data_IF_412150684818
#
_entry.id   IF_412150684818
#
_cell.length_a   1.000
_cell.length_b   1.000
_cell.length_c   1.000
_cell.angle_alpha   90.00
_cell.angle_beta   90.00
_cell.angle_gamma   90.00
#
_symmetry.space_group_name_H-M   'P 1'
#
loop_
_entity.id
_entity.type
_entity.pdbx_description
1 polymer ?
#
# COMPACT_ATOMS: atom_id res chain seq x y z
N UNK A 1 72.15 5.62 26.23
CA UNK A 1 70.85 5.29 26.22
C UNK A 1 70.04 6.56 25.19
N UNK A 2 69.60 5.75 24.30
CA UNK A 2 68.62 6.55 23.31
C UNK A 2 67.20 5.72 23.40
N UNK A 3 66.64 6.18 24.33
CA UNK A 3 64.88 5.61 23.96
C UNK A 3 64.12 5.56 22.54
N UNK A 4 64.27 4.51 22.45
CA UNK A 4 63.08 4.29 21.05
C UNK A 4 61.88 3.96 21.30
N UNK A 5 61.18 4.86 21.40
CA UNK A 5 59.94 4.70 21.84
C UNK A 5 59.13 4.15 20.33
N UNK A 6 58.69 2.70 20.45
CA UNK A 6 58.09 1.40 19.47
C UNK A 6 56.53 2.87 19.38
N UNK A 7 56.48 2.70 18.05
CA UNK A 7 55.09 3.05 17.61
C UNK A 7 54.02 2.17 18.44
N UNK A 8 53.00 2.93 18.89
CA UNK A 8 51.84 2.35 19.31
C UNK A 8 50.66 2.01 18.29
N UNK A 9 50.96 0.36 18.27
CA UNK A 9 49.83 -0.40 17.53
C UNK A 9 48.96 -0.20 17.65
N UNK A 10 47.84 0.87 17.07
CA UNK A 10 46.50 1.03 17.05
C UNK A 10 46.22 -0.48 16.52
N UNK A 11 46.10 -1.16 17.39
CA UNK A 11 45.46 -3.04 17.01
C UNK A 11 44.27 -2.89 16.16
N UNK A 12 44.35 -3.03 14.68
CA UNK A 12 43.04 -3.53 14.26
C UNK A 12 42.51 -4.08 14.70
N UNK A 13 40.93 -3.77 14.32
CA UNK A 13 40.10 -5.00 15.60
C UNK A 13 40.22 -6.02 14.27
N UNK A 14 40.48 -7.36 15.43
CA UNK A 14 40.39 -8.55 14.64
C UNK A 14 39.43 -8.63 13.50
N UNK A 15 39.73 -9.08 12.50
CA UNK A 15 39.22 -9.64 11.24
C UNK A 15 37.99 -10.08 11.38
N UNK A 16 37.62 -10.63 12.25
CA UNK A 16 35.73 -11.49 12.11
C UNK A 16 34.74 -10.20 13.01
N UNK A 17 35.63 -9.30 14.01
CA UNK A 17 34.99 -8.28 14.47
C UNK A 17 34.01 -7.10 13.53
N UNK A 18 35.56 -7.20 12.24
CA UNK A 18 34.95 -6.24 11.61
C UNK A 18 33.44 -6.93 10.60
N UNK A 19 34.49 -7.79 10.13
CA UNK A 19 33.30 -8.43 9.10
C UNK A 19 31.79 -8.47 9.79
N UNK A 20 31.80 -8.64 10.94
CA UNK A 20 30.26 -8.86 11.91
C UNK A 20 29.79 -7.29 12.05
N UNK A 21 30.44 -6.18 12.13
CA UNK A 21 29.66 -4.76 11.95
C UNK A 21 29.64 -4.69 10.57
N UNK A 22 30.00 -5.28 9.54
CA UNK A 22 29.79 -4.80 8.19
C UNK A 22 28.55 -5.98 7.54
N UNK A 23 28.11 -7.12 8.69
CA UNK A 23 27.24 -7.68 8.51
C UNK A 23 25.69 -7.43 8.89
N UNK A 24 26.13 -6.46 10.27
CA UNK A 24 24.80 -5.87 11.17
C UNK A 24 24.65 -4.94 10.36
N UNK A 25 25.42 -3.83 9.73
CA UNK A 25 24.94 -2.90 9.04
C UNK A 25 24.57 -3.36 7.74
N UNK A 26 24.69 -3.98 6.76
CA UNK A 26 23.80 -4.51 5.62
C UNK A 26 22.59 -4.82 5.82
N UNK A 27 22.14 -5.47 6.98
CA UNK A 27 21.01 -6.00 7.44
C UNK A 27 19.86 -4.99 8.20
N UNK A 28 20.63 -3.85 8.54
CA UNK A 28 20.41 -2.46 9.00
C UNK A 28 19.80 -2.09 8.10
N UNK A 29 20.46 -1.93 6.90
CA UNK A 29 20.30 -0.68 5.18
C UNK A 29 19.63 -2.09 5.03
N UNK A 30 19.49 -3.03 4.64
CA UNK A 30 17.82 -3.53 4.04
C UNK A 30 16.95 -3.55 5.12
N UNK A 31 17.03 -3.51 6.46
CA UNK A 31 15.33 -3.15 6.99
C UNK A 31 14.85 -1.71 6.50
N UNK A 32 15.93 -0.80 6.30
CA UNK A 32 15.75 0.93 6.30
C UNK A 32 15.14 0.85 5.03
N UNK A 33 15.42 -0.08 3.73
CA UNK A 33 15.28 -0.05 2.16
C UNK A 33 13.28 -0.95 2.50
N UNK A 34 13.31 -1.87 3.34
CA UNK A 34 11.94 -2.70 3.08
C UNK A 34 11.02 -1.37 4.16
N UNK A 35 11.43 -0.94 5.17
CA UNK A 35 10.15 -0.23 5.99
C UNK A 35 9.77 1.07 4.80
N UNK A 36 11.04 1.50 3.43
CA UNK A 36 10.79 2.69 2.95
C UNK A 36 9.49 1.72 1.75
N UNK A 37 9.73 0.89 1.41
CA UNK A 37 9.24 -0.51 0.29
C UNK A 37 8.08 0.14 1.10
N UNK A 38 7.49 -0.71 2.39
CA UNK A 38 6.35 -0.98 2.93
C UNK A 38 5.40 0.38 3.02
N UNK A 39 6.27 1.72 3.44
CA UNK A 39 5.93 2.96 3.88
C UNK A 39 5.02 3.42 1.95
N UNK A 40 5.78 3.39 1.13
CA UNK A 40 5.48 3.55 -0.16
C UNK A 40 3.68 2.52 -0.89
N UNK A 41 4.29 1.44 -0.41
CA UNK A 41 2.69 0.72 -0.60
C UNK A 41 1.75 0.57 0.27
N UNK A 42 1.89 1.51 1.38
CA UNK A 42 0.78 2.23 2.55
C UNK A 42 0.32 3.24 1.74
N UNK A 43 0.82 4.22 1.43
CA UNK A 43 0.43 5.43 0.50
C UNK A 43 -0.21 5.57 -0.34
N UNK A 44 0.31 4.26 -1.78
CA UNK A 44 -0.29 4.07 -2.80
C UNK A 44 -1.75 3.24 -2.08
N UNK A 45 -1.73 2.79 -0.75
CA UNK A 45 -3.05 2.32 -0.78
C UNK A 45 -4.31 3.39 -0.31
N UNK A 46 -3.75 4.35 0.24
CA UNK A 46 -4.50 5.34 1.04
C UNK A 46 -4.75 6.26 -0.38
N UNK A 47 -3.69 6.80 -1.27
CA UNK A 47 -4.38 7.43 -2.44
C UNK A 47 -5.53 6.31 -3.41
N UNK A 48 -4.94 5.22 -3.33
CA UNK A 48 -6.26 3.88 -4.18
C UNK A 48 -7.24 4.60 -3.35
N UNK A 49 -7.83 4.74 -2.17
CA UNK A 49 -8.83 4.68 -1.48
C UNK A 49 -9.68 6.01 -1.70
N UNK A 50 -8.62 7.14 -1.95
CA UNK A 50 -9.57 7.90 -1.81
C UNK A 50 -10.02 8.41 -3.27
N UNK A 51 -9.35 7.62 -4.30
CA UNK A 51 -9.66 7.29 -5.97
C UNK A 51 -11.39 7.09 -6.23
N UNK A 52 -11.11 5.92 -5.11
CA UNK A 52 -12.22 4.86 -4.98
C UNK A 52 -13.91 5.49 -4.99
N UNK A 53 -13.35 6.33 -3.38
CA UNK A 53 -14.22 6.97 -2.82
C UNK A 53 -14.83 8.22 -3.51
N UNK A 54 -13.80 8.50 -4.44
CA UNK A 54 -14.57 9.67 -4.81
C UNK A 54 -15.02 9.65 -6.10
N UNK A 55 -14.70 8.39 -6.80
CA UNK A 55 -15.71 7.36 -8.13
C UNK A 55 -17.13 7.09 -7.78
N UNK A 56 -17.24 6.72 -6.54
CA UNK A 56 -18.18 6.16 -5.62
C UNK A 56 -19.26 7.12 -5.25
N UNK A 57 -19.01 8.10 -4.78
CA UNK A 57 -19.50 9.70 -5.00
C UNK A 57 -19.92 9.86 -6.40
N UNK A 58 -19.26 10.27 -7.04
CA UNK A 58 -19.94 10.40 -8.74
C UNK A 58 -20.79 9.57 -9.67
N UNK A 59 -20.45 8.61 -8.99
CA UNK A 59 -21.43 7.55 -9.72
C UNK A 59 -22.87 7.19 -9.02
N UNK A 60 -23.08 7.66 -7.40
CA UNK A 60 -23.91 8.00 -6.54
C UNK A 60 -25.13 9.25 -6.62
N UNK A 61 -23.94 10.53 -6.96
CA UNK A 61 -24.64 11.37 -7.77
C UNK A 61 -25.48 11.65 -8.89
N UNK A 62 -24.30 10.89 -10.09
CA UNK A 62 -25.11 11.03 -11.61
C UNK A 62 -26.47 10.10 -11.47
N UNK A 63 -26.18 8.69 -10.73
CA UNK A 63 -27.62 7.77 -10.40
C UNK A 63 -28.31 8.70 -9.94
N UNK A 64 -28.46 9.42 -8.60
CA UNK A 64 -29.67 9.84 -7.92
C UNK A 64 -30.13 11.11 -8.68
N UNK A 65 -29.33 11.71 -9.84
CA UNK A 65 -29.69 12.94 -10.68
C UNK A 65 -30.19 12.05 -11.72
N UNK A 66 -30.44 11.12 -12.11
CA UNK A 66 -31.05 10.14 -13.38
C UNK A 66 -32.54 9.40 -12.76
N UNK A 67 -32.28 9.48 -11.57
CA UNK A 67 -33.34 8.36 -10.89
C UNK A 67 -34.79 9.79 -10.29
N UNK A 68 -34.28 11.01 -9.81
CA UNK A 68 -35.28 12.31 -9.58
C UNK A 68 -35.39 12.51 -11.15
N UNK A 69 -35.00 12.24 -12.49
CA UNK A 69 -35.43 12.53 -13.61
C UNK A 69 -36.61 11.59 -13.64
N UNK A 70 -35.92 10.67 -14.15
CA UNK A 70 -37.16 9.57 -14.02
C UNK A 70 -38.32 9.65 -13.14
N UNK A 71 -38.36 9.69 -12.00
CA UNK A 71 -39.89 10.12 -11.06
C UNK A 71 -40.05 11.25 -11.61
N UNK A 72 -39.81 12.58 -12.30
CA UNK A 72 -40.73 13.29 -12.43
C UNK A 72 -40.52 13.61 -14.08
N UNK A 73 -40.40 12.05 -14.76
CA UNK A 73 -41.08 11.88 -16.64
C UNK A 73 -42.02 11.05 -15.85
N UNK A 74 -42.39 10.28 -15.13
CA UNK A 74 -43.08 9.35 -14.07
C UNK A 74 -44.22 10.36 -13.24
N UNK A 75 -44.08 11.41 -12.95
CA UNK A 75 -45.27 11.96 -12.56
C UNK A 75 -45.76 12.89 -13.44
N UNK A 76 -44.84 13.49 -14.66
CA UNK A 76 -45.27 14.48 -15.09
C UNK A 76 -45.52 14.54 -16.87
N UNK A 77 -44.42 12.94 -17.39
CA UNK A 77 -45.08 12.61 -18.63
C UNK A 77 -45.87 12.41 -19.20
N UNK A 78 -45.60 12.88 -21.01
CA UNK A 78 -46.92 12.49 -21.88
C UNK A 78 -47.00 10.73 -21.75
N UNK A 79 -47.64 10.48 -21.95
CA UNK A 79 -48.46 8.94 -22.41
C UNK A 79 -47.16 8.29 -23.43
N UNK A 80 -46.87 8.73 -24.57
CA UNK A 80 -46.01 8.19 -25.57
C UNK A 80 -44.63 8.59 -25.77
N UNK A 81 -44.38 10.06 -25.59
CA UNK A 81 -42.81 10.58 -25.41
C UNK A 81 -42.14 10.26 -23.86
N UNK A 82 -43.04 9.98 -22.80
CA UNK A 82 -42.85 9.55 -21.05
C UNK A 82 -42.30 8.20 -21.52
N UNK A 83 -42.44 7.14 -21.77
CA UNK A 83 -42.49 5.75 -21.92
C UNK A 83 -41.48 5.65 -22.65
N UNK A 84 -40.77 6.01 -23.96
CA UNK A 84 -39.73 6.13 -24.69
C UNK A 84 -39.03 6.62 -23.78
N UNK A 85 -38.67 7.58 -22.94
CA UNK A 85 -37.88 8.73 -22.17
C UNK A 85 -37.33 7.83 -20.86
N UNK A 86 -38.63 7.50 -20.65
CA UNK A 86 -38.65 6.34 -18.79
C UNK A 86 -37.64 5.01 -19.13
N UNK A 87 -37.58 4.49 -20.50
CA UNK A 87 -37.04 3.48 -20.71
C UNK A 87 -35.72 3.60 -20.81
N UNK A 88 -35.28 4.61 -21.59
CA UNK A 88 -33.83 5.68 -21.34
C UNK A 88 -33.67 5.39 -19.96
N UNK A 89 -33.79 6.38 -19.61
CA UNK A 89 -33.33 6.89 -18.00
C UNK A 89 -33.40 5.57 -17.32
N UNK A 90 -34.38 4.41 -17.43
CA UNK A 90 -33.68 3.08 -16.58
C UNK A 90 -32.83 2.49 -16.99
N UNK A 91 -32.76 2.03 -18.59
CA UNK A 91 -31.15 1.83 -19.20
C UNK A 91 -30.07 2.17 -18.32
N UNK A 92 -29.90 3.91 -18.62
CA UNK A 92 -29.04 4.56 -18.34
C UNK A 92 -28.77 4.23 -16.61
N UNK A 93 -29.37 4.52 -15.71
CA UNK A 93 -29.43 3.63 -14.19
C UNK A 93 -28.87 2.45 -14.08
N UNK A 94 -29.45 1.45 -15.38
CA UNK A 94 -29.02 0.36 -14.71
C UNK A 94 -27.80 0.30 -14.89
N UNK A 95 -27.19 1.05 -16.33
CA UNK A 95 -25.66 0.66 -16.88
C UNK A 95 -25.09 1.56 -15.90
N UNK A 96 -25.34 2.55 -15.05
CA UNK A 96 -24.75 3.18 -13.61
C UNK A 96 -24.17 2.21 -12.77
N UNK A 97 -25.12 1.35 -12.51
CA UNK A 97 -25.24 0.46 -11.51
C UNK A 97 -23.70 -0.45 -11.55
N UNK A 98 -24.33 -0.92 -13.01
CA UNK A 98 -23.37 -2.05 -14.13
C UNK A 98 -21.91 -1.32 -13.67
N UNK A 99 -21.58 0.12 -13.77
CA UNK A 99 -20.23 0.21 -13.91
C UNK A 99 -19.46 0.44 -12.48
N UNK A 100 -20.91 0.90 -11.72
CA UNK A 100 -19.98 0.94 -10.36
C UNK A 100 -19.89 0.11 -9.72
N UNK A 101 -20.59 -1.16 -9.98
CA UNK A 101 -19.75 -2.38 -9.41
C UNK A 101 -18.71 -2.91 -10.47
N UNK A 102 -18.56 -2.65 -11.33
CA UNK A 102 -17.30 -2.93 -11.84
C UNK A 102 -15.95 -2.02 -11.98
N UNK A 103 -16.05 -0.87 -11.23
CA UNK A 103 -15.19 -0.49 -10.54
C UNK A 103 -14.81 -0.83 -9.18
N UNK A 104 -16.38 -0.76 -8.49
CA UNK A 104 -16.25 -1.39 -7.02
C UNK A 104 -15.30 -2.71 -6.92
N UNK A 105 -15.50 -4.01 -8.10
CA UNK A 105 -14.36 -4.83 -8.31
C UNK A 105 -13.47 -4.42 -8.34
N UNK A 106 -13.12 -3.61 -9.24
CA UNK A 106 -11.47 -3.21 -9.79
C UNK A 106 -10.89 -2.53 -8.18
N UNK A 107 -11.35 -1.85 -7.75
CA UNK A 107 -11.27 -0.94 -6.45
C UNK A 107 -10.71 -2.57 -5.28
N UNK A 108 -11.30 -3.16 -4.83
CA UNK A 108 -11.23 -4.09 -4.42
C UNK A 108 -10.26 -5.49 -4.70
N UNK A 109 -9.73 -5.40 -6.20
CA UNK A 109 -8.80 -6.09 -6.75
C UNK A 109 -7.39 -5.22 -6.13
N UNK A 110 -7.38 -4.18 -6.74
CA UNK A 110 -6.01 -3.52 -6.70
C UNK A 110 -5.63 -3.09 -4.98
N UNK A 111 -6.77 -2.96 -4.20
CA UNK A 111 -6.47 -2.75 -2.78
C UNK A 111 -6.32 -4.18 -2.10
N UNK A 112 -6.50 -5.34 -2.67
CA UNK A 112 -6.26 -6.62 -2.02
C UNK A 112 -4.60 -6.88 -2.34
N UNK A 113 -4.28 -6.96 -3.89
CA UNK A 113 -2.37 -6.39 -3.81
C UNK A 113 -1.77 -5.77 -3.34
N UNK A 114 -2.16 -4.74 -3.31
CA UNK A 114 -1.23 -3.51 -2.32
C UNK A 114 -1.32 -4.24 -1.11
N UNK A 115 -2.49 -4.69 -0.11
CA UNK A 115 -2.77 -5.57 0.83
C UNK A 115 -1.76 -6.73 0.97
N UNK A 116 -1.72 -7.50 -0.03
CA UNK A 116 -0.91 -8.85 -0.60
C UNK A 116 0.95 -8.50 -0.16
N UNK A 117 1.08 -7.36 -0.89
CA UNK A 117 2.48 -6.81 -0.74
C UNK A 117 3.25 -6.50 0.35
N UNK A 118 2.47 -5.74 0.96
CA UNK A 118 2.24 -4.79 2.70
C UNK A 118 3.12 -6.07 3.60
N UNK A 119 1.63 -7.36 3.24
CA UNK A 119 1.90 -8.05 4.04
C UNK A 119 3.16 -9.02 4.05
N UNK A 120 3.66 -9.23 2.66
CA UNK A 120 4.99 -9.52 2.06
C UNK A 120 5.94 -8.89 2.50
N UNK A 121 5.96 -7.59 2.44
CA UNK A 121 7.04 -6.75 2.93
C UNK A 121 7.53 -6.83 4.98
N UNK A 122 6.13 -6.91 5.35
CA UNK A 122 6.11 -6.93 6.77
C UNK A 122 6.54 -8.62 7.03
N UNK A 123 6.64 -9.91 6.19
CA UNK A 123 7.08 -10.87 6.72
C UNK A 123 8.39 -10.67 6.92
N UNK A 124 9.02 -10.19 5.35
CA UNK A 124 10.31 -9.85 5.22
C UNK A 124 11.20 -9.04 6.18
N UNK A 125 10.41 -8.03 6.99
CA UNK A 125 11.05 -7.03 7.67
C UNK A 125 10.59 -7.92 9.23
N UNK A 126 10.02 -8.59 9.46
CA UNK A 126 9.86 -9.29 10.98
C UNK A 126 11.02 -10.50 10.87
N UNK A 127 10.99 -11.67 9.54
CA UNK A 127 12.20 -12.10 9.76
C UNK A 127 13.50 -11.62 9.66
N UNK A 128 14.05 -10.10 8.75
CA UNK A 128 15.64 -9.87 8.95
C UNK A 128 15.65 -9.35 10.22
N UNK A 129 14.60 -8.84 11.22
CA UNK A 129 14.61 -7.96 12.47
C UNK A 129 14.87 -9.61 13.63
N UNK A 130 14.21 -10.47 13.36
CA UNK A 130 14.31 -11.59 13.96
C UNK A 130 16.25 -12.01 14.31
N UNK A 131 16.33 -12.16 12.57
CA UNK A 131 17.40 -12.73 12.44
C UNK A 131 18.66 -11.83 12.55
N UNK A 132 18.66 -10.18 12.88
CA UNK A 132 19.41 -9.26 13.68
C UNK A 132 19.48 -9.51 15.38
N UNK A 133 18.41 -10.01 15.79
CA UNK A 133 18.23 -9.57 17.44
C UNK A 133 19.11 -10.90 17.41
N UNK A 134 18.84 -12.23 16.88
CA UNK A 134 19.56 -13.64 17.13
C UNK A 134 21.22 -13.67 17.26
N UNK A 135 21.42 -12.17 15.94
CA UNK A 135 22.62 -12.23 15.69
C UNK A 135 23.63 -11.65 16.90
N UNK A 136 22.89 -9.82 17.81
CA UNK A 136 22.97 -9.45 18.33
C UNK A 136 23.16 -10.33 19.89
N UNK A 137 22.47 -11.21 20.07
CA UNK A 137 22.54 -12.22 21.26
C UNK A 137 23.49 -12.96 21.44
N UNK A 138 23.31 -13.44 20.12
CA UNK A 138 25.05 -14.54 20.04
C UNK A 138 26.57 -13.48 20.41
N UNK A 139 26.24 -12.85 20.08
CA UNK A 139 27.95 -11.54 20.20
C UNK A 139 27.71 -11.20 21.66
N UNK A 140 26.28 -10.94 22.10
CA UNK A 140 26.24 -10.47 23.50
C UNK A 140 26.91 -11.44 24.56
N UNK A 141 26.65 -12.90 24.29
CA UNK A 141 27.01 -14.22 25.04
C UNK A 141 28.67 -14.54 24.76
N UNK A 142 28.99 -14.06 23.67
CA UNK A 142 30.68 -14.18 23.31
C UNK A 142 31.31 -13.04 23.99
N UNK A 143 30.91 -12.19 25.18
CA UNK A 143 31.48 -11.37 25.95
C UNK A 143 31.42 -11.83 27.29
#
# INVERSE_FOLDING_TARGET
>A
MSDDELPEYKESPPKSLESDRYAIQGKLRRIRLLEDQLQEVKEDLEERLEIHEELDREFSQERGFKERKLERVERFGSLEDGELRKRELRNRIENLKQEQWRENVRAWRDSQDLLREARGLNRALNDLRLRLEGLKDYFRSER
#
